data_IF_946162765267
#
_entry.id   IF_946162765267
#
_cell.length_a   1.000
_cell.length_b   1.000
_cell.length_c   1.000
_cell.angle_alpha   90.00
_cell.angle_beta   90.00
_cell.angle_gamma   90.00
#
_symmetry.space_group_name_H-M   'P 1'
#
loop_
_entity.id
_entity.type
_entity.pdbx_description
1 polymer ?
#
# COMPACT_ATOMS: atom_id res chain seq x y z
N UNK A 1 13.13 -12.46 -60.97
CA UNK A 1 11.78 -12.47 -61.60
C UNK A 1 10.67 -12.86 -60.78
N UNK A 2 9.93 -11.14 -60.76
CA UNK A 2 8.51 -11.29 -61.43
C UNK A 2 7.82 -11.82 -62.20
N UNK A 3 6.56 -12.31 -62.35
CA UNK A 3 4.98 -11.90 -62.15
C UNK A 3 4.07 -13.15 -61.57
N UNK A 4 3.33 -12.81 -61.40
CA UNK A 4 1.88 -11.56 -61.86
C UNK A 4 0.91 -12.39 -60.79
N UNK A 5 0.18 -11.61 -60.11
CA UNK A 5 -1.37 -10.60 -60.76
C UNK A 5 -2.53 -11.33 -61.56
N UNK A 6 -3.77 -11.14 -60.74
CA UNK A 6 -4.78 -11.23 -61.36
C UNK A 6 -6.24 -10.99 -60.14
N UNK A 7 -5.94 -9.49 -59.80
CA UNK A 7 -7.31 -8.41 -60.83
C UNK A 7 -8.47 -9.36 -60.94
N UNK A 8 -9.61 -8.82 -59.96
CA UNK A 8 -10.71 -8.00 -60.43
C UNK A 8 -11.12 -6.94 -59.54
N UNK A 9 -11.27 -5.62 -59.64
CA UNK A 9 -12.08 -4.20 -60.88
C UNK A 9 -13.45 -5.00 -60.98
N UNK A 10 -14.16 -4.46 -60.42
CA UNK A 10 -15.14 -2.99 -61.13
C UNK A 10 -16.22 -2.59 -60.22
N UNK A 11 -15.84 -1.40 -59.90
CA UNK A 11 -16.31 0.47 -60.67
C UNK A 11 -17.84 0.43 -59.91
N UNK A 12 -17.59 2.00 -59.54
CA UNK A 12 -18.67 2.88 -60.45
C UNK A 12 -18.33 3.97 -58.88
N UNK A 13 -17.34 5.38 -59.50
CA UNK A 13 -18.10 6.46 -60.06
C UNK A 13 -18.95 6.95 -59.63
N UNK A 14 -19.30 8.71 -58.86
CA UNK A 14 -18.65 9.33 -60.26
C UNK A 14 -18.73 11.15 -59.03
N UNK A 15 -17.76 11.81 -60.06
CA UNK A 15 -17.80 13.44 -59.90
C UNK A 15 -18.77 14.27 -58.80
N UNK A 16 -17.98 15.55 -58.69
CA UNK A 16 -18.73 16.89 -58.46
C UNK A 16 -17.73 18.12 -57.51
N UNK A 17 -17.46 18.62 -58.44
CA UNK A 17 -16.62 20.32 -58.01
C UNK A 17 -17.51 21.07 -57.89
N UNK A 18 -17.49 21.91 -57.25
CA UNK A 18 -18.11 23.60 -58.24
C UNK A 18 -18.17 24.20 -56.27
N UNK A 19 -17.61 25.58 -56.80
CA UNK A 19 -17.61 26.82 -55.82
C UNK A 19 -18.69 27.33 -56.43
N UNK A 20 -19.59 28.33 -55.37
CA UNK A 20 -20.33 29.25 -55.16
C UNK A 20 -20.06 30.28 -54.45
N UNK A 21 -20.01 31.27 -54.36
CA UNK A 21 -19.70 32.07 -52.82
C UNK A 21 -21.54 32.36 -52.90
N UNK A 22 -21.32 32.88 -51.76
CA UNK A 22 -21.83 34.98 -50.66
C UNK A 22 -22.79 34.50 -49.90
N UNK A 23 -22.59 35.59 -49.15
CA UNK A 23 -22.71 36.47 -47.83
C UNK A 23 -24.18 36.18 -47.64
N UNK A 24 -24.27 35.81 -46.22
CA UNK A 24 -25.52 36.22 -45.20
C UNK A 24 -25.16 36.46 -43.56
N UNK A 25 -25.36 37.19 -43.07
CA UNK A 25 -25.76 37.96 -41.87
C UNK A 25 -27.00 37.42 -41.08
N UNK A 26 -27.35 37.12 -40.47
CA UNK A 26 -28.20 38.29 -39.50
C UNK A 26 -27.90 37.82 -38.35
N UNK A 27 -27.92 39.51 -37.82
CA UNK A 27 -27.84 39.73 -36.35
C UNK A 27 -28.63 39.48 -35.51
N UNK A 28 -28.58 39.15 -34.46
CA UNK A 28 -29.49 38.88 -33.54
C UNK A 28 -28.91 38.73 -32.12
N UNK A 29 -29.19 39.92 -31.03
CA UNK A 29 -29.20 40.31 -29.85
C UNK A 29 -29.12 39.34 -29.02
N UNK A 30 -28.54 38.37 -28.41
CA UNK A 30 -28.96 38.06 -27.26
C UNK A 30 -28.17 38.16 -25.95
N UNK A 31 -28.59 38.68 -25.19
CA UNK A 31 -28.19 39.07 -23.49
C UNK A 31 -27.76 37.81 -23.25
N UNK A 32 -26.58 37.50 -22.26
CA UNK A 32 -26.37 36.34 -21.13
C UNK A 32 -25.08 36.25 -21.11
N UNK A 33 -24.06 37.30 -20.59
CA UNK A 33 -23.00 36.81 -19.82
C UNK A 33 -22.90 35.36 -18.86
N UNK A 34 -22.15 34.10 -19.28
CA UNK A 34 -22.00 33.41 -18.11
C UNK A 34 -21.22 31.83 -18.65
N UNK A 35 -19.87 32.19 -19.29
CA UNK A 35 -19.21 31.25 -20.08
C UNK A 35 -17.95 31.30 -19.29
N UNK A 36 -17.89 32.37 -18.39
CA UNK A 36 -16.32 31.38 -17.51
C UNK A 36 -16.88 31.32 -16.22
N UNK A 37 -17.73 31.57 -15.99
CA UNK A 37 -18.40 31.07 -13.85
C UNK A 37 -18.30 29.24 -14.12
N UNK A 38 -18.90 28.74 -15.06
CA UNK A 38 -19.32 27.11 -14.78
C UNK A 38 -17.59 26.39 -14.91
N UNK A 39 -17.02 26.91 -15.58
CA UNK A 39 -15.73 26.39 -14.81
C UNK A 39 -14.69 26.65 -14.06
N UNK A 40 -15.29 27.81 -13.33
CA UNK A 40 -14.55 27.78 -11.50
C UNK A 40 -15.16 27.21 -10.94
N UNK A 41 -16.89 26.99 -11.11
CA UNK A 41 -17.69 25.72 -10.52
C UNK A 41 -16.90 24.38 -10.57
N UNK A 42 -16.55 23.74 -11.62
CA UNK A 42 -15.92 22.59 -11.66
C UNK A 42 -14.93 22.65 -11.25
N UNK A 43 -13.60 23.94 -11.12
CA UNK A 43 -12.36 23.36 -10.63
C UNK A 43 -12.88 23.75 -9.22
N UNK A 44 -13.89 24.28 -8.44
CA UNK A 44 -14.21 24.08 -6.93
C UNK A 44 -14.75 22.47 -6.51
N UNK A 45 -15.28 22.01 -7.45
CA UNK A 45 -16.78 20.47 -7.31
C UNK A 45 -15.11 19.86 -7.30
N UNK A 46 -14.56 19.74 -8.03
CA UNK A 46 -13.06 19.18 -7.46
C UNK A 46 -12.02 19.02 -6.73
N UNK A 47 -12.10 20.44 -5.81
CA UNK A 47 -11.51 20.91 -4.25
C UNK A 47 -12.54 20.37 -3.44
N UNK A 48 -13.86 19.67 -3.88
CA UNK A 48 -14.51 19.69 -2.50
C UNK A 48 -15.15 17.89 -2.53
N UNK A 49 -13.98 16.86 -3.03
CA UNK A 49 -14.07 15.93 -2.72
C UNK A 49 -12.47 15.39 -2.39
N UNK A 50 -12.29 15.74 -1.15
CA UNK A 50 -11.28 15.28 -0.27
C UNK A 50 -12.57 14.79 0.45
N UNK A 51 -12.46 13.35 0.30
CA UNK A 51 -13.26 12.72 0.83
C UNK A 51 -12.63 13.02 2.64
N UNK A 52 -14.11 13.72 3.30
CA UNK A 52 -14.42 13.79 4.54
C UNK A 52 -14.59 12.20 5.59
N UNK A 53 -13.71 10.86 4.61
CA UNK A 53 -13.36 9.57 5.71
C UNK A 53 -12.91 10.55 6.88
N UNK A 54 -13.18 10.14 8.05
CA UNK A 54 -12.48 10.84 9.88
C UNK A 54 -10.97 10.03 9.83
N UNK A 55 -10.49 11.43 9.17
CA UNK A 55 -9.24 11.89 9.13
C UNK A 55 -8.68 10.86 10.42
N UNK A 56 -8.82 9.37 10.76
CA UNK A 56 -8.96 9.70 12.52
C UNK A 56 -8.53 8.09 11.98
N UNK A 57 -7.57 7.50 11.31
CA UNK A 57 -6.59 5.92 11.56
C UNK A 57 -5.98 6.48 11.56
N UNK A 58 -4.78 6.07 12.39
CA UNK A 58 -3.01 5.21 12.24
C UNK A 58 -2.63 5.19 10.94
N UNK A 59 -1.35 5.28 10.18
CA UNK A 59 -1.08 4.78 9.30
C UNK A 59 -1.34 3.50 9.77
N UNK A 60 -1.37 2.99 8.31
CA UNK A 60 -0.43 1.57 8.35
C UNK A 60 0.52 0.83 8.82
N UNK A 61 1.64 1.40 8.45
CA UNK A 61 2.57 1.50 8.91
C UNK A 61 3.21 1.58 10.98
N UNK A 62 2.02 2.58 11.24
CA UNK A 62 1.52 2.70 13.01
C UNK A 62 0.77 1.21 13.17
N UNK A 63 -0.03 0.98 12.30
CA UNK A 63 -0.90 -0.45 12.45
C UNK A 63 -0.24 -1.52 12.12
N UNK A 64 0.94 -1.51 11.51
CA UNK A 64 1.81 -2.75 11.72
C UNK A 64 2.68 -2.87 12.70
N UNK A 65 3.04 -1.61 13.20
CA UNK A 65 4.47 -1.54 14.11
C UNK A 65 3.69 -1.87 15.22
N UNK A 66 2.56 -1.26 15.93
CA UNK A 66 1.73 -1.97 17.14
C UNK A 66 1.27 -3.34 17.54
N UNK A 67 1.57 -3.92 16.12
CA UNK A 67 0.87 -5.22 16.04
C UNK A 67 1.46 -6.64 16.78
N UNK A 68 1.14 -7.79 17.35
CA UNK A 68 1.59 -8.53 17.95
C UNK A 68 2.29 -9.11 17.19
N UNK A 69 2.17 -9.77 15.65
CA UNK A 69 2.46 -10.52 14.52
C UNK A 69 3.75 -9.96 14.08
N UNK A 70 4.38 -8.23 14.01
CA UNK A 70 5.53 -7.57 13.96
C UNK A 70 5.96 -7.91 15.04
N UNK A 71 5.73 -7.85 16.45
CA UNK A 71 6.78 -8.21 17.59
C UNK A 71 7.47 -9.34 17.45
N UNK A 72 6.66 -10.57 16.76
CA UNK A 72 7.07 -11.66 16.72
C UNK A 72 8.05 -11.88 15.51
N UNK A 73 8.08 -11.30 15.00
CA UNK A 73 9.14 -11.25 13.49
C UNK A 73 8.92 -9.66 13.04
N UNK A 74 9.69 -8.61 13.25
CA UNK A 74 10.31 -7.48 13.71
C UNK A 74 11.05 -7.33 11.95
N UNK A 75 11.97 -8.36 11.67
CA UNK A 75 12.65 -8.31 10.50
C UNK A 75 11.43 -8.42 9.48
N UNK A 76 10.72 -8.68 9.53
CA UNK A 76 9.43 -9.22 8.23
C UNK A 76 8.59 -8.09 8.44
N UNK A 77 8.15 -7.43 9.12
CA UNK A 77 7.42 -6.73 9.56
C UNK A 77 8.28 -4.81 8.70
N UNK A 78 9.09 -5.15 9.70
CA UNK A 78 9.94 -3.87 8.75
C UNK A 78 9.99 -3.58 7.30
N UNK A 79 10.54 -4.57 6.38
CA UNK A 79 10.43 -5.35 4.75
C UNK A 79 9.39 -4.71 4.83
N UNK A 80 7.90 -5.31 5.31
CA UNK A 80 6.55 -4.78 4.78
C UNK A 80 6.29 -3.28 5.01
N UNK A 81 6.46 -2.70 5.55
CA UNK A 81 6.22 -1.34 6.11
C UNK A 81 6.93 -0.34 4.78
N UNK A 82 8.49 -0.92 4.66
CA UNK A 82 9.28 -0.32 3.49
C UNK A 82 8.62 -0.89 2.14
N UNK A 83 8.41 -1.95 1.93
CA UNK A 83 7.35 -1.96 0.82
C UNK A 83 6.06 -1.63 0.40
N UNK A 84 5.60 -0.67 1.48
CA UNK A 84 4.36 0.12 1.47
C UNK A 84 3.10 -1.36 1.34
N UNK A 85 3.13 -2.16 2.29
CA UNK A 85 1.82 -3.17 2.05
C UNK A 85 0.87 -2.75 3.33
N UNK A 86 0.01 -2.41 2.96
CA UNK A 86 -1.42 -2.32 3.82
C UNK A 86 -1.20 -3.28 4.60
N UNK A 87 -1.93 -2.59 6.13
CA UNK A 87 -1.87 -3.41 7.38
C UNK A 87 -1.99 -4.68 7.29
N UNK A 88 -3.70 -4.73 6.41
CA UNK A 88 -4.62 -5.48 6.51
C UNK A 88 -3.85 -7.05 6.12
N UNK A 89 -3.23 -7.01 4.70
CA UNK A 89 -2.30 -7.78 4.13
C UNK A 89 -1.20 -7.81 4.53
N UNK A 90 -0.06 -7.61 5.61
CA UNK A 90 1.41 -7.13 5.95
C UNK A 90 1.09 -8.22 6.98
N UNK A 91 -0.30 -8.07 8.04
CA UNK A 91 -0.68 -8.91 9.03
C UNK A 91 -0.96 -10.71 8.77
N UNK A 92 -1.96 -10.52 7.33
CA UNK A 92 -1.98 -11.66 6.84
C UNK A 92 -1.01 -12.43 6.87
N UNK A 93 0.69 -11.73 5.68
CA UNK A 93 1.65 -12.35 5.84
C UNK A 93 2.27 -12.85 7.25
N UNK A 94 2.16 -11.90 7.95
CA UNK A 94 2.96 -12.25 9.19
C UNK A 94 2.42 -13.31 9.94
N UNK A 95 1.28 -13.68 10.49
CA UNK A 95 0.60 -14.42 10.82
C UNK A 95 0.95 -16.16 10.33
N UNK A 96 1.48 -15.69 8.85
CA UNK A 96 1.65 -17.53 8.21
C UNK A 96 2.74 -17.59 8.13
N UNK A 97 3.71 -16.18 8.39
CA UNK A 97 5.60 -16.20 8.11
C UNK A 97 5.77 -16.75 9.30
N UNK A 98 6.83 -17.66 8.99
CA UNK A 98 8.14 -17.94 10.08
C UNK A 98 9.03 -17.25 10.16
N UNK A 99 9.87 -16.56 11.63
CA UNK A 99 10.46 -15.78 11.65
C UNK A 99 11.75 -15.35 11.23
N UNK A 100 11.89 -14.49 10.33
CA UNK A 100 12.60 -13.98 9.55
C UNK A 100 14.38 -13.98 10.17
N UNK A 101 15.13 -14.49 9.56
CA UNK A 101 16.44 -14.09 9.69
C UNK A 101 16.95 -12.84 9.28
N UNK A 102 17.86 -12.09 10.03
CA UNK A 102 18.48 -11.12 9.37
C UNK A 102 19.63 -11.46 8.61
N UNK A 103 20.03 -10.71 7.52
CA UNK A 103 21.08 -11.25 6.54
C UNK A 103 22.46 -11.25 7.11
N UNK A 104 22.76 -10.60 8.52
CA UNK A 104 23.66 -11.03 9.30
C UNK A 104 23.64 -12.36 9.35
N UNK A 105 22.63 -12.77 10.13
CA UNK A 105 22.64 -14.18 10.82
C UNK A 105 22.74 -15.26 10.09
N UNK A 106 21.99 -14.84 8.76
CA UNK A 106 22.08 -15.86 7.63
C UNK A 106 23.34 -16.10 7.25
N UNK A 107 23.98 -15.27 6.78
CA UNK A 107 25.43 -15.24 6.17
C UNK A 107 26.27 -15.92 7.51
N UNK A 108 25.99 -15.53 8.78
CA UNK A 108 26.77 -16.32 9.71
C UNK A 108 26.98 -17.73 9.83
N UNK A 109 25.34 -18.20 9.78
CA UNK A 109 24.77 -19.51 9.58
C UNK A 109 25.60 -20.61 8.61
N UNK A 110 25.02 -19.31 7.58
CA UNK A 110 26.08 -20.54 6.48
C UNK A 110 27.36 -21.23 6.24
N UNK A 111 28.23 -20.19 7.05
CA UNK A 111 29.44 -20.59 7.43
C UNK A 111 30.15 -21.45 8.47
N UNK A 112 28.89 -21.65 9.33
CA UNK A 112 29.00 -22.06 10.71
C UNK A 112 27.91 -23.58 10.64
N UNK A 113 27.29 -24.02 9.69
CA UNK A 113 26.33 -25.20 10.20
C UNK A 113 26.07 -26.02 8.79
N UNK A 114 27.08 -27.04 9.02
CA UNK A 114 26.80 -27.66 7.59
C UNK A 114 25.64 -28.00 7.52
N UNK A 115 25.15 -28.11 5.92
CA UNK A 115 23.94 -28.45 5.38
C UNK A 115 22.88 -27.46 5.76
N UNK A 116 23.55 -26.21 6.03
CA UNK A 116 21.67 -25.10 6.09
C UNK A 116 21.34 -24.45 5.35
N UNK A 117 21.51 -25.22 3.88
CA UNK A 117 20.88 -24.46 2.76
C UNK A 117 19.72 -25.75 2.38
N UNK A 118 19.92 -26.86 3.20
CA UNK A 118 18.93 -27.97 2.70
C UNK A 118 17.97 -28.18 4.33
N UNK A 119 18.21 -26.81 5.19
CA UNK A 119 17.12 -26.84 6.05
C UNK A 119 15.93 -25.52 5.64
N UNK A 120 15.41 -25.99 6.17
CA UNK A 120 14.03 -24.86 5.35
C UNK A 120 13.94 -23.75 6.37
N UNK A 121 13.24 -22.31 6.53
CA UNK A 121 12.98 -21.66 6.71
C UNK A 121 12.80 -21.47 8.85
N UNK A 122 12.22 -22.48 8.95
CA UNK A 122 11.80 -22.94 10.42
C UNK A 122 12.73 -23.44 11.08
N UNK A 123 13.56 -24.46 10.48
CA UNK A 123 14.97 -25.09 10.87
C UNK A 123 15.90 -24.30 10.75
N UNK A 124 15.89 -23.56 10.00
CA UNK A 124 17.61 -22.38 10.06
C UNK A 124 16.91 -21.44 11.15
N UNK A 125 15.83 -21.35 11.32
CA UNK A 125 15.73 -19.72 12.38
C UNK A 125 15.94 -21.02 13.79
N UNK A 126 15.29 -21.87 13.83
CA UNK A 126 15.27 -22.68 14.96
C UNK A 126 16.97 -23.19 15.28
N UNK A 127 17.73 -23.27 14.40
CA UNK A 127 18.99 -23.81 14.18
C UNK A 127 20.10 -22.31 15.30
N UNK A 128 19.85 -21.71 14.11
CA UNK A 128 20.33 -19.69 14.42
C UNK A 128 19.87 -19.41 15.84
N UNK A 129 18.90 -19.50 16.57
CA UNK A 129 18.07 -19.43 17.56
C UNK A 129 19.11 -20.55 18.83
N UNK A 130 19.21 -21.59 18.62
CA UNK A 130 20.07 -22.46 19.41
C UNK A 130 21.07 -21.94 19.70
N UNK A 131 21.90 -21.85 18.20
CA UNK A 131 23.88 -20.95 18.41
C UNK A 131 23.92 -19.98 19.08
N UNK A 132 22.74 -19.18 18.45
CA UNK A 132 23.05 -17.92 19.55
C UNK A 132 22.54 -17.91 20.96
N UNK A 133 22.16 -18.77 21.84
CA UNK A 133 21.54 -19.02 22.67
C UNK A 133 23.43 -19.91 23.68
N UNK A 134 23.56 -20.49 23.21
CA UNK A 134 24.92 -21.21 23.14
C UNK A 134 26.22 -20.30 22.65
N UNK A 135 26.20 -19.50 22.11
CA UNK A 135 27.65 -18.78 21.78
C UNK A 135 27.24 -17.18 21.61
N UNK A 136 26.54 -16.50 22.87
CA UNK A 136 26.45 -15.24 23.20
C UNK A 136 25.89 -14.38 21.83
N UNK A 137 25.50 -15.02 21.45
CA UNK A 137 24.65 -14.33 20.05
C UNK A 137 25.89 -13.73 18.94
N UNK A 138 26.79 -14.36 19.13
CA UNK A 138 28.20 -13.72 18.04
C UNK A 138 27.28 -13.92 16.29
N UNK A 139 26.32 -14.55 16.17
CA UNK A 139 26.08 -14.34 14.92
C UNK A 139 24.70 -13.50 14.97
N UNK A 140 24.51 -12.61 15.52
CA UNK A 140 23.61 -11.66 15.63
C UNK A 140 21.85 -12.01 15.64
N UNK A 141 21.60 -13.10 16.22
CA UNK A 141 20.41 -13.36 15.83
C UNK A 141 19.37 -12.61 16.79
N UNK A 142 19.85 -11.96 17.98
CA UNK A 142 18.90 -11.38 18.92
C UNK A 142 19.02 -10.02 18.52
N UNK A 143 20.69 -10.05 18.32
CA UNK A 143 21.37 -8.15 18.04
C UNK A 143 19.85 -7.68 17.21
N UNK A 144 20.14 -8.60 15.57
CA UNK A 144 19.35 -8.41 14.63
C UNK A 144 18.01 -8.23 14.84
N UNK A 145 17.05 -8.66 15.48
CA UNK A 145 16.11 -9.36 16.22
C UNK A 145 15.40 -7.56 16.69
N UNK A 146 16.57 -7.55 17.90
CA UNK A 146 15.92 -6.36 18.53
C UNK A 146 16.09 -4.90 18.08
N UNK A 147 17.26 -4.63 16.95
CA UNK A 147 17.26 -3.60 16.18
C UNK A 147 16.04 -3.56 15.36
N UNK A 148 15.78 -4.41 14.86
CA UNK A 148 14.22 -4.61 14.43
C UNK A 148 13.50 -3.78 14.82
N UNK A 149 12.95 -4.12 16.21
CA UNK A 149 12.11 -3.83 16.79
C UNK A 149 12.42 -2.47 17.69
N UNK A 150 13.43 -2.31 17.58
CA UNK A 150 13.82 -0.65 18.00
C UNK A 150 13.82 0.39 16.52
N UNK A 151 13.65 -0.38 15.71
CA UNK A 151 13.47 0.42 14.08
C UNK A 151 11.37 0.57 13.87
N UNK A 152 10.97 -0.73 14.24
CA UNK A 152 9.63 -0.59 14.37
C UNK A 152 9.18 0.43 15.39
N UNK A 153 9.47 0.61 16.47
CA UNK A 153 9.26 1.81 17.03
C UNK A 153 9.33 3.44 16.92
N UNK A 154 10.26 3.58 15.55
CA UNK A 154 10.07 4.58 14.74
C UNK A 154 8.72 5.04 13.81
N UNK A 155 7.98 4.36 13.61
CA UNK A 155 7.13 4.10 12.97
C UNK A 155 5.91 4.28 14.02
N UNK A 156 5.78 4.55 15.12
CA UNK A 156 4.55 4.48 16.13
C UNK A 156 4.48 5.73 16.38
N UNK A 157 3.43 6.44 15.84
CA UNK A 157 2.69 7.64 15.87
C UNK A 157 1.94 7.70 17.14
N UNK A 158 2.37 9.13 17.45
CA UNK A 158 2.09 9.29 19.19
C UNK A 158 0.61 9.14 19.55
N UNK A 159 -0.21 8.69 20.46
CA UNK A 159 -1.21 8.49 20.84
C UNK A 159 -2.40 9.73 21.04
N UNK A 160 -3.05 9.36 20.65
CA UNK A 160 -4.21 10.56 19.93
C UNK A 160 -5.74 10.37 21.19
N UNK A 161 -6.23 11.34 21.05
CA UNK A 161 -7.20 11.33 22.42
C UNK A 161 -7.98 10.40 21.65
N UNK A 162 -8.76 9.90 20.29
CA UNK A 162 -9.61 8.85 20.42
C UNK A 162 -9.01 7.84 20.88
N UNK A 163 -7.74 7.56 20.40
CA UNK A 163 -6.96 5.80 20.75
C UNK A 163 -7.83 5.48 22.52
N UNK A 164 -7.58 6.67 23.26
CA UNK A 164 -8.30 7.16 24.38
C UNK A 164 -9.34 6.46 25.12
N UNK A 165 -10.18 7.38 23.80
CA UNK A 165 -11.77 7.49 24.03
C UNK A 165 -12.20 5.62 23.82
N UNK A 166 -11.70 5.26 22.50
CA UNK A 166 -11.71 3.88 22.44
C UNK A 166 -11.38 2.65 23.18
N UNK A 167 -10.52 2.79 23.88
CA UNK A 167 -9.91 2.31 24.79
C UNK A 167 -10.30 1.79 26.22
N UNK A 168 -11.49 3.06 26.30
CA UNK A 168 -12.23 3.22 27.50
C UNK A 168 -13.35 2.19 27.13
N UNK A 169 -13.72 1.41 27.82
CA UNK A 169 -14.84 0.35 27.96
C UNK A 169 -16.18 1.10 27.86
N UNK A 170 -17.37 0.80 26.77
CA UNK A 170 -18.17 2.03 27.80
C UNK A 170 -18.93 1.71 29.06
N UNK A 171 -19.48 2.70 29.17
CA UNK A 171 -19.81 2.49 31.14
C UNK A 171 -21.13 2.31 30.59
N UNK A 172 -21.31 0.81 30.86
CA UNK A 172 -22.58 -0.03 30.97
C UNK A 172 -23.59 1.03 32.20
N UNK A 173 -24.39 1.59 31.65
CA UNK A 173 -25.39 1.74 32.36
C UNK A 173 -26.58 0.87 33.42
N UNK A 174 -25.89 0.97 34.49
CA UNK A 174 -26.55 0.16 35.90
C UNK A 174 -27.79 1.08 35.78
N UNK A 175 -28.33 1.02 34.64
CA UNK A 175 -29.75 1.63 34.99
C UNK A 175 -30.31 0.59 36.24
N UNK A 176 -30.88 1.10 37.30
CA UNK A 176 -31.86 -0.03 38.49
C UNK A 176 -32.66 -1.27 37.94
N UNK A 177 -32.94 -1.64 38.29
CA UNK A 177 -33.56 -2.80 38.92
C UNK A 177 -34.02 -2.77 40.39
N UNK A 178 -34.76 -1.52 40.92
CA UNK A 178 -36.02 -1.82 42.22
C UNK A 178 -37.43 -2.39 41.67
N UNK A 179 -37.62 -3.66 41.81
CA UNK A 179 -38.91 -4.36 42.31
C UNK A 179 -38.76 -5.39 42.69
#
# INVERSE_FOLDING_TARGET
MKPNSLNHRFLSERCGEERYELSAQPDAQAYGFTGRRIQRMHRLQQSIEDDHSPEYSHSDAHLIAVSKEAKQNPILAFQLIYEGIPHQRAIAILQGSVRQLSRFTRRAMEKVYPGWELLDAEDQNMAAFQHSMINSDTIGYRAGFNAALSALEKFIEPVTFDDIVNSLPASHNITSQEH
#
